data_IF_767599189599
#
_entry.id   IF_767599189599
#
_cell.length_a   1.000
_cell.length_b   1.000
_cell.length_c   1.000
_cell.angle_alpha   90.00
_cell.angle_beta   90.00
_cell.angle_gamma   90.00
#
_symmetry.space_group_name_H-M   'P 1'
#
loop_
_entity.id
_entity.type
_entity.pdbx_description
1 polymer ?
#
# COMPACT_ATOMS: atom_id res chain seq x y z
N UNK A 1 25.41 -14.59 21.18
CA UNK A 1 24.33 -13.87 21.82
C UNK A 1 24.86 -13.05 22.28
N UNK A 2 23.78 -12.09 21.66
CA UNK A 2 23.75 -10.55 22.02
C UNK A 2 22.78 -10.21 23.05
N UNK A 3 23.18 -9.73 24.24
CA UNK A 3 22.40 -9.08 25.57
C UNK A 3 21.68 -7.75 25.06
N UNK A 4 20.83 -7.66 26.14
CA UNK A 4 20.04 -6.66 25.61
C UNK A 4 19.39 -6.25 26.90
N UNK A 5 19.42 -4.55 27.43
CA UNK A 5 19.02 -3.96 28.61
C UNK A 5 17.17 -3.93 28.40
N UNK A 6 16.59 -4.33 29.84
CA UNK A 6 15.33 -4.35 30.16
C UNK A 6 14.98 -3.05 30.69
N UNK A 7 14.02 -2.39 30.24
CA UNK A 7 13.76 -1.05 31.11
C UNK A 7 12.61 -0.65 31.45
N UNK A 8 12.65 -0.43 32.69
CA UNK A 8 11.70 -0.34 33.77
C UNK A 8 10.61 1.37 33.73
N UNK A 9 9.16 1.24 33.81
CA UNK A 9 8.61 1.91 33.46
C UNK A 9 8.83 3.59 33.92
N UNK A 10 10.00 3.72 34.95
CA UNK A 10 10.45 4.94 35.48
C UNK A 10 11.68 5.26 34.66
N UNK A 11 12.07 4.06 33.52
CA UNK A 11 12.81 4.65 32.39
C UNK A 11 14.45 4.05 32.86
N UNK A 12 14.67 4.10 34.21
CA UNK A 12 16.25 2.80 34.71
C UNK A 12 16.02 1.41 34.10
N UNK A 13 17.59 1.25 34.00
CA UNK A 13 17.40 -0.58 33.13
C UNK A 13 16.76 -1.46 35.00
N UNK A 14 16.25 -2.15 34.31
CA UNK A 14 15.93 -3.01 35.71
C UNK A 14 16.53 -4.61 35.66
N UNK A 15 16.88 -4.73 34.47
CA UNK A 15 17.97 -5.92 33.76
C UNK A 15 18.35 -6.60 32.65
N UNK A 16 18.25 -7.48 32.16
CA UNK A 16 19.56 -7.46 30.77
C UNK A 16 18.80 -9.05 30.37
N UNK A 17 18.25 -9.44 29.20
CA UNK A 17 17.95 -10.52 28.61
C UNK A 17 18.66 -10.63 27.39
N UNK A 18 18.52 -11.82 27.20
CA UNK A 18 19.06 -12.65 25.99
C UNK A 18 18.72 -12.48 24.95
N UNK A 19 19.24 -11.62 23.67
CA UNK A 19 18.57 -11.61 22.46
C UNK A 19 17.80 -12.93 21.62
N UNK A 20 16.52 -13.23 21.20
CA UNK A 20 16.30 -14.36 20.70
C UNK A 20 16.85 -14.34 19.24
N UNK A 21 17.41 -15.93 18.94
CA UNK A 21 17.99 -16.23 17.51
C UNK A 21 16.97 -15.34 15.94
N UNK A 22 15.69 -14.95 16.46
CA UNK A 22 15.01 -14.09 15.44
C UNK A 22 15.68 -12.99 14.84
N UNK A 23 16.25 -12.32 15.44
CA UNK A 23 17.32 -11.06 15.79
C UNK A 23 18.60 -11.10 14.75
N UNK A 24 19.25 -12.68 14.72
CA UNK A 24 20.39 -12.75 13.91
C UNK A 24 20.07 -13.14 12.38
N UNK A 25 18.67 -12.88 12.03
CA UNK A 25 18.46 -13.29 10.66
C UNK A 25 18.90 -12.45 9.66
N UNK A 26 19.46 -12.42 8.38
CA UNK A 26 20.04 -11.62 7.92
C UNK A 26 19.03 -10.75 7.34
N UNK A 27 19.79 -9.30 6.96
CA UNK A 27 18.70 -8.03 6.54
C UNK A 27 18.75 -8.26 5.01
N UNK A 28 17.18 -8.33 4.58
CA UNK A 28 17.13 -8.67 2.97
C UNK A 28 15.76 -7.36 2.84
N UNK A 29 16.22 -6.61 2.32
CA UNK A 29 15.15 -5.07 2.24
C UNK A 29 14.29 -5.65 0.87
N UNK A 30 14.74 -6.42 0.06
CA UNK A 30 14.21 -7.15 -1.10
C UNK A 30 13.40 -8.16 -1.26
N UNK A 31 12.96 -9.02 -0.18
CA UNK A 31 11.74 -9.54 0.02
C UNK A 31 11.09 -8.81 1.32
N UNK A 32 11.53 -8.35 1.77
CA UNK A 32 11.07 -7.01 3.03
C UNK A 32 9.31 -6.36 1.75
N UNK A 33 10.43 -5.38 0.41
CA UNK A 33 9.75 -4.86 0.06
C UNK A 33 8.06 -5.39 -0.71
N UNK A 34 8.60 -6.59 -1.50
CA UNK A 34 7.96 -7.33 -2.47
C UNK A 34 6.83 -7.75 -1.25
N UNK A 35 6.90 -8.43 0.06
CA UNK A 35 6.11 -8.71 1.13
C UNK A 35 4.94 -7.75 1.63
N UNK A 36 5.62 -6.62 1.70
CA UNK A 36 5.06 -5.36 1.91
C UNK A 36 3.49 -4.59 1.02
N UNK A 37 4.72 -4.58 -0.46
CA UNK A 37 3.93 -4.23 -1.73
C UNK A 37 2.70 -5.34 -2.09
N UNK A 38 2.84 -6.76 -1.14
CA UNK A 38 1.45 -7.15 -1.80
C UNK A 38 0.67 -7.13 -0.26
N UNK A 39 1.07 -7.20 0.66
CA UNK A 39 -0.03 -6.83 1.93
C UNK A 39 -0.56 -5.40 1.48
N UNK A 40 0.04 -4.49 1.04
CA UNK A 40 -0.78 -3.10 0.73
C UNK A 40 -1.76 -3.44 -0.60
N UNK A 41 -1.35 -4.23 -1.29
CA UNK A 41 -2.19 -4.74 -2.63
C UNK A 41 -3.59 -5.43 -2.33
N UNK A 42 -3.58 -6.14 -1.23
CA UNK A 42 -4.31 -6.86 -0.48
C UNK A 42 -5.32 -5.90 0.27
N UNK A 43 -4.59 -4.95 0.81
CA UNK A 43 -5.64 -4.11 1.62
C UNK A 43 -6.36 -3.07 1.04
N UNK A 44 -6.55 -3.64 -0.57
CA UNK A 44 -7.11 -2.11 -1.11
C UNK A 44 -8.63 -2.60 -1.48
N UNK A 45 -9.46 -1.14 -1.09
CA UNK A 45 -10.51 -1.99 -1.72
C UNK A 45 -11.42 -1.60 -3.24
N UNK A 46 -11.85 -2.68 -3.44
CA UNK A 46 -12.13 -2.31 -4.98
C UNK A 46 -13.23 -0.69 -5.61
N UNK A 47 -12.67 -0.07 -6.72
CA UNK A 47 -13.22 0.63 -7.11
C UNK A 47 -13.49 1.46 -8.66
N UNK A 48 -14.45 2.08 -8.81
CA UNK A 48 -14.77 2.25 -10.13
C UNK A 48 -15.86 3.15 -10.55
N UNK A 49 -16.37 3.49 -11.75
CA UNK A 49 -17.61 4.19 -11.86
C UNK A 49 -18.93 3.48 -12.17
N UNK A 50 -19.74 3.78 -12.15
CA UNK A 50 -21.16 3.10 -12.47
C UNK A 50 -21.51 2.77 -13.80
N UNK A 51 -21.32 1.39 -14.22
CA UNK A 51 -21.61 0.45 -15.07
C UNK A 51 -22.12 1.75 -16.25
N UNK A 52 -22.89 2.35 -16.06
CA UNK A 52 -23.47 3.25 -17.47
C UNK A 52 -23.25 4.73 -17.27
N UNK A 53 -22.72 5.16 -16.61
CA UNK A 53 -21.38 6.33 -15.90
C UNK A 53 -21.50 7.13 -17.35
N UNK A 54 -21.68 8.56 -17.88
CA UNK A 54 -21.60 8.77 -18.97
C UNK A 54 -22.77 8.47 -20.26
N UNK A 55 -23.30 6.97 -20.23
CA UNK A 55 -24.20 6.51 -21.05
C UNK A 55 -25.19 6.58 -21.01
N UNK A 56 -25.96 7.43 -19.86
CA UNK A 56 -27.44 7.32 -19.85
C UNK A 56 -28.29 8.28 -20.69
N UNK A 57 -27.91 8.59 -21.83
CA UNK A 57 -28.49 9.49 -22.85
C UNK A 57 -28.82 9.00 -23.92
N UNK A 58 -29.63 8.93 -24.71
CA UNK A 58 -30.35 8.57 -26.19
C UNK A 58 -29.29 9.55 -27.05
N UNK A 59 -28.16 8.78 -27.62
CA UNK A 59 -27.80 9.58 -28.61
C UNK A 59 -27.90 8.78 -30.42
N UNK A 60 -27.72 9.92 -31.08
CA UNK A 60 -27.80 9.27 -32.68
C UNK A 60 -26.67 10.26 -33.45
N UNK A 61 -26.21 9.87 -34.62
CA UNK A 61 -25.03 10.73 -35.44
C UNK A 61 -26.05 11.76 -36.71
N UNK A 62 -25.92 12.69 -36.41
CA UNK A 62 -27.36 13.25 -37.51
C UNK A 62 -26.81 13.52 -38.69
N UNK A 63 -25.36 12.42 -38.79
CA UNK A 63 -25.05 12.23 -40.62
C UNK A 63 -24.50 13.28 -41.38
N UNK A 64 -24.33 12.80 -42.24
CA UNK A 64 -23.17 14.07 -43.17
C UNK A 64 -23.72 14.78 -43.63
N UNK A 65 -22.36 15.72 -44.33
CA UNK A 65 -23.25 17.33 -45.18
C UNK A 65 -23.50 18.13 -44.21
N UNK A 66 -23.66 18.51 -42.84
CA UNK A 66 -24.24 18.93 -41.45
C UNK A 66 -23.06 19.99 -41.53
N UNK A 67 -22.62 20.42 -42.12
CA UNK A 67 -21.04 20.98 -41.15
C UNK A 67 -20.44 20.65 -39.77
N UNK A 68 -21.03 19.41 -39.37
CA UNK A 68 -20.30 19.01 -38.08
C UNK A 68 -19.78 17.78 -37.89
N UNK A 69 -19.03 17.80 -36.99
CA UNK A 69 -18.07 16.53 -36.92
C UNK A 69 -19.19 15.47 -36.33
N UNK A 70 -18.60 13.85 -36.68
CA UNK A 70 -19.68 12.64 -36.75
C UNK A 70 -19.61 12.02 -35.31
N UNK A 71 -19.39 13.01 -33.98
CA UNK A 71 -19.70 12.21 -32.94
C UNK A 71 -21.24 12.53 -32.60
N UNK A 72 -21.51 11.41 -31.88
CA UNK A 72 -22.86 10.89 -31.34
C UNK A 72 -23.47 12.11 -30.30
N UNK A 73 -24.75 12.62 -30.54
CA UNK A 73 -25.53 13.73 -30.12
C UNK A 73 -26.66 13.67 -29.95
N UNK A 74 -26.45 14.11 -28.03
CA UNK A 74 -27.73 13.65 -27.65
C UNK A 74 -29.43 14.29 -28.38
N UNK A 75 -29.93 13.25 -28.45
CA UNK A 75 -31.59 13.81 -28.70
C UNK A 75 -31.68 14.95 -28.12
N UNK A 76 -32.84 15.97 -28.85
CA UNK A 76 -32.95 16.86 -28.35
C UNK A 76 -32.39 18.47 -27.90
N UNK A 77 -31.28 17.56 -27.40
CA UNK A 77 -30.34 18.61 -27.14
C UNK A 77 -29.20 19.48 -27.90
N UNK A 78 -28.71 18.20 -29.03
CA UNK A 78 -28.25 19.02 -30.26
C UNK A 78 -26.33 18.65 -30.10
N UNK A 79 -26.09 18.48 -28.57
CA UNK A 79 -24.82 18.34 -27.86
C UNK A 79 -24.40 17.33 -27.99
N UNK A 80 -22.78 17.15 -28.20
CA UNK A 80 -22.04 16.22 -28.51
C UNK A 80 -22.43 15.04 -26.75
N UNK A 81 -22.17 13.67 -26.79
CA UNK A 81 -22.16 13.04 -25.29
C UNK A 81 -21.81 11.55 -25.67
N UNK A 82 -21.81 10.70 -24.10
CA UNK A 82 -21.34 9.44 -25.02
C UNK A 82 -20.24 9.03 -24.98
N UNK A 83 -19.30 9.70 -26.08
CA UNK A 83 -18.05 9.23 -26.66
C UNK A 83 -17.07 9.76 -25.17
N UNK A 84 -15.93 9.20 -25.25
CA UNK A 84 -14.77 9.84 -24.40
C UNK A 84 -14.35 11.39 -24.29
N UNK A 85 -14.21 11.82 -25.74
CA UNK A 85 -14.18 13.12 -25.99
C UNK A 85 -14.71 14.44 -26.02
N UNK A 86 -16.32 13.66 -25.30
CA UNK A 86 -17.26 14.89 -25.44
C UNK A 86 -17.39 15.16 -23.78
N UNK A 87 -17.52 16.13 -23.59
CA UNK A 87 -18.08 16.62 -22.23
C UNK A 87 -19.03 15.90 -21.70
N UNK A 88 -18.85 15.64 -20.04
CA UNK A 88 -20.36 14.32 -19.98
C UNK A 88 -20.15 12.90 -20.63
N UNK A 89 -18.91 12.87 -21.41
CA UNK A 89 -18.99 11.17 -22.38
C UNK A 89 -18.29 10.16 -21.17
N UNK A 90 -18.67 8.95 -21.62
CA UNK A 90 -18.09 7.79 -20.94
C UNK A 90 -16.33 8.04 -20.92
N UNK A 91 -15.54 8.07 -19.58
CA UNK A 91 -14.18 7.28 -20.44
C UNK A 91 -14.03 6.10 -20.70
N UNK A 92 -13.30 6.06 -21.70
CA UNK A 92 -13.04 5.04 -23.05
C UNK A 92 -12.03 3.79 -21.72
N UNK A 93 -11.37 3.93 -20.75
CA UNK A 93 -10.56 2.62 -20.44
C UNK A 93 -11.45 3.01 -18.93
N UNK A 94 -12.38 2.96 -18.02
CA UNK A 94 -12.70 3.29 -16.56
C UNK A 94 -12.06 2.22 -15.52
N UNK A 95 -11.34 2.71 -14.22
CA UNK A 95 -11.28 1.66 -13.67
C UNK A 95 -12.66 1.06 -13.13
N UNK A 96 -12.64 -0.46 -13.28
CA UNK A 96 -13.13 -1.35 -12.76
C UNK A 96 -13.53 -2.35 -11.42
N UNK A 97 -14.14 -2.31 -11.15
CA UNK A 97 -14.34 -3.25 -9.71
C UNK A 97 -13.72 -4.31 -9.52
N UNK A 98 -14.11 -4.98 -11.01
CA UNK A 98 -13.39 -6.53 -11.15
C UNK A 98 -12.11 -6.68 -11.34
N UNK A 99 -11.38 -5.57 -11.15
CA UNK A 99 -9.79 -5.36 -11.69
C UNK A 99 -9.29 -6.06 -10.13
N UNK A 100 -8.36 -7.56 -10.72
CA UNK A 100 -7.77 -8.14 -9.56
C UNK A 100 -6.59 -7.21 -8.69
N UNK A 101 -6.75 -6.73 -7.98
CA UNK A 101 -5.32 -6.30 -7.02
C UNK A 101 -4.23 -6.63 -6.79
N UNK A 102 -4.91 -8.03 -6.36
CA UNK A 102 -4.27 -9.00 -5.08
C UNK A 102 -3.10 -9.51 -5.79
N UNK A 103 -2.11 -9.68 -4.73
CA UNK A 103 -0.50 -10.09 -5.08
C UNK A 103 -0.78 -11.55 -4.39
N UNK A 104 -0.08 -12.45 -5.19
CA UNK A 104 0.45 -13.61 -4.28
C UNK A 104 1.68 -13.66 -3.58
N UNK A 105 2.16 -13.77 -2.41
CA UNK A 105 3.27 -14.15 -1.76
C UNK A 105 2.97 -15.49 -1.33
N UNK A 106 4.01 -16.43 -1.48
CA UNK A 106 4.40 -17.60 -0.58
C UNK A 106 4.81 -17.04 0.56
N UNK A 107 4.30 -18.37 1.32
CA UNK A 107 3.93 -18.34 2.61
C UNK A 107 5.36 -18.29 3.45
N UNK A 108 6.19 -19.20 2.89
CA UNK A 108 8.12 -19.36 3.40
C UNK A 108 8.47 -17.89 2.92
N UNK A 109 8.43 -17.68 1.47
CA UNK A 109 9.04 -15.83 1.53
C UNK A 109 8.08 -15.18 2.61
N UNK A 110 6.65 -15.35 2.96
CA UNK A 110 5.70 -14.05 3.96
C UNK A 110 6.47 -14.25 5.56
N UNK A 111 7.32 -15.48 6.22
CA UNK A 111 8.05 -16.26 7.24
C UNK A 111 9.09 -15.35 7.00
N UNK A 112 10.10 -15.42 5.99
CA UNK A 112 11.09 -14.89 5.99
C UNK A 112 11.35 -13.25 5.98
N UNK A 113 10.40 -12.94 5.15
CA UNK A 113 10.35 -10.96 5.24
C UNK A 113 10.06 -10.97 6.53
N UNK A 114 9.29 -11.39 7.35
CA UNK A 114 8.88 -10.74 8.59
C UNK A 114 9.63 -11.21 9.98
N UNK A 115 10.88 -12.22 9.46
CA UNK A 115 12.33 -12.49 10.33
C UNK A 115 12.95 -11.41 9.95
N UNK A 116 13.45 -11.12 8.57
CA UNK A 116 14.23 -10.06 8.10
C UNK A 116 13.92 -8.94 8.29
N UNK A 117 12.72 -8.06 8.45
CA UNK A 117 11.92 -7.21 9.28
C UNK A 117 12.19 -7.02 10.83
N UNK A 118 12.14 -7.83 11.67
CA UNK A 118 11.98 -8.03 13.03
C UNK A 118 14.03 -8.07 13.52
N UNK A 119 14.73 -8.34 12.92
CA UNK A 119 15.82 -8.50 13.04
C UNK A 119 16.60 -6.69 12.73
N UNK A 120 15.75 -6.29 11.52
CA UNK A 120 16.24 -4.88 11.29
C UNK A 120 16.09 -3.59 12.13
N UNK A 121 14.84 -4.03 13.50
CA UNK A 121 14.45 -3.66 14.30
C UNK A 121 15.75 -3.40 15.59
N UNK A 122 16.17 -4.73 15.42
CA UNK A 122 17.59 -5.12 16.36
C UNK A 122 19.01 -3.83 16.00
N UNK A 123 18.80 -3.66 15.22
CA UNK A 123 20.18 -3.04 14.82
C UNK A 123 19.74 -1.19 14.29
N UNK A 124 20.36 -0.14 15.63
CA UNK A 124 20.16 0.74 15.60
C UNK A 124 20.89 1.73 14.29
N UNK A 125 21.78 1.48 12.85
CA UNK A 125 22.06 2.29 12.53
C UNK A 125 20.76 2.04 11.27
N UNK A 126 20.38 0.81 11.31
CA UNK A 126 18.60 0.56 10.31
C UNK A 126 17.56 1.42 10.75
N UNK A 127 17.28 1.76 11.84
CA UNK A 127 16.30 2.27 12.78
C UNK A 127 16.74 3.97 12.57
N UNK A 128 18.07 4.23 12.93
CA UNK A 128 18.19 5.28 12.83
C UNK A 128 18.04 5.91 11.17
N UNK A 129 18.89 5.20 10.31
CA UNK A 129 18.58 5.10 9.02
C UNK A 129 17.27 5.24 8.24
N UNK A 130 16.26 5.03 9.17
CA UNK A 130 14.90 4.87 8.70
C UNK A 130 14.30 6.64 8.95
N UNK A 131 14.96 7.08 9.89
CA UNK A 131 14.65 8.70 10.59
C UNK A 131 14.43 8.93 12.16
N UNK A 132 13.97 7.56 12.71
CA UNK A 132 14.02 7.83 14.36
C UNK A 132 15.45 7.92 14.74
N UNK A 133 14.70 9.00 15.59
CA UNK A 133 16.26 9.83 16.42
C UNK A 133 16.13 9.25 18.42
N UNK A 134 16.94 8.84 18.32
CA UNK A 134 17.53 8.37 19.70
C UNK A 134 18.57 8.84 20.11
N UNK A 135 18.86 8.83 21.59
CA UNK A 135 19.96 8.79 22.05
C UNK A 135 20.93 7.30 21.94
N UNK A 136 22.39 7.63 21.76
CA UNK A 136 22.98 6.69 21.67
C UNK A 136 23.30 5.96 22.63
N UNK A 137 22.95 6.34 24.32
CA UNK A 137 22.76 5.12 25.32
C UNK A 137 21.83 4.15 25.19
N UNK A 138 20.59 4.50 24.48
CA UNK A 138 19.30 3.23 23.94
C UNK A 138 20.17 2.18 23.44
N UNK A 139 19.92 1.11 24.22
CA UNK A 139 20.06 -0.46 23.51
C UNK A 139 19.03 -0.94 22.35
N UNK A 140 19.38 -2.10 21.28
CA UNK A 140 18.30 -2.44 20.95
C UNK A 140 18.76 -3.71 20.88
N UNK A 141 17.15 -4.28 20.53
CA UNK A 141 15.68 -3.93 20.76
C UNK A 141 15.18 -3.50 21.88
N UNK A 142 14.44 -2.31 21.79
CA UNK A 142 14.19 -1.96 23.19
C UNK A 142 12.90 -3.15 24.11
N UNK A 143 13.33 -3.60 24.95
CA UNK A 143 12.47 -4.08 25.85
C UNK A 143 12.03 -3.72 27.70
N UNK A 144 11.08 -3.39 27.39
CA UNK A 144 10.62 -2.79 28.93
C UNK A 144 9.68 -3.99 29.43
N UNK A 145 9.80 -3.90 31.14
CA UNK A 145 9.49 -4.41 32.14
C UNK A 145 7.64 -4.71 31.60
N UNK A 146 7.33 -5.88 32.41
CA UNK A 146 5.87 -6.69 32.16
C UNK A 146 4.51 -5.59 33.22
N UNK A 147 5.31 -5.09 34.04
CA UNK A 147 4.57 -4.16 34.85
C UNK A 147 3.78 -3.09 34.10
N UNK A 148 4.43 -2.87 32.77
CA UNK A 148 3.85 -1.66 31.82
C UNK A 148 2.57 -1.88 31.13
N UNK A 149 2.11 -3.19 31.40
CA UNK A 149 0.98 -3.80 30.46
C UNK A 149 -0.27 -3.14 31.03
#
# INVERSE_FOLDING_TARGET
>A
MTTTNVYAVNGGVAGTVEVPAAFETPYRPDIIKKAVLAAAANGRQPYGPGARSGMRHAVSFRGKGTGSARNQRIHGLGKAGESPNNVSGRRAHPPVPERIWAQKVNQKEAKIARASALAATGCADCVKARGHQFDDSVTFPIVVEDAFS
#
